data_IF_587119405285
#
_entry.id   IF_587119405285
#
_cell.length_a   1.000
_cell.length_b   1.000
_cell.length_c   1.000
_cell.angle_alpha   90.00
_cell.angle_beta   90.00
_cell.angle_gamma   90.00
#
_symmetry.space_group_name_H-M   'P 1'
#
loop_
_entity.id
_entity.type
_entity.pdbx_description
1 polymer ?
#
# COMPACT_ATOMS: atom_id res chain seq x y z
N UNK A 1 1.30 10.30 0.02
CA UNK A 1 1.50 9.24 -0.77
C UNK A 1 0.40 8.39 -1.15
N UNK A 2 0.79 7.31 -2.19
CA UNK A 2 -0.29 7.07 -3.43
C UNK A 2 -1.33 6.80 -3.03
N UNK A 3 -2.29 6.26 -3.90
CA UNK A 3 -4.32 6.01 -3.79
C UNK A 3 -3.95 5.05 -2.95
N UNK A 4 -3.42 3.98 -2.59
CA UNK A 4 -3.20 2.92 -1.58
C UNK A 4 -2.31 2.64 -0.28
N UNK A 5 -1.74 3.96 0.00
CA UNK A 5 -1.44 4.21 1.29
C UNK A 5 -1.44 3.18 1.92
N UNK A 6 -0.01 2.55 2.09
CA UNK A 6 0.85 1.44 2.66
C UNK A 6 0.26 -0.38 2.92
N UNK A 7 -1.10 -0.16 2.22
CA UNK A 7 -2.37 -1.11 1.99
C UNK A 7 -1.65 -1.86 1.03
N UNK A 8 -1.33 -1.76 -0.28
CA UNK A 8 -0.47 -2.65 -1.57
C UNK A 8 -0.23 -4.27 -0.96
N UNK A 9 0.77 -4.34 -0.28
CA UNK A 9 0.67 -6.14 0.05
C UNK A 9 -0.99 -7.07 0.69
N UNK A 10 -1.59 -6.12 1.61
CA UNK A 10 -2.77 -6.72 1.91
C UNK A 10 -3.47 -6.98 0.53
N UNK A 11 -3.55 -5.52 0.12
CA UNK A 11 -4.35 -5.85 -1.35
C UNK A 11 -4.15 -7.01 -2.26
N UNK A 12 -2.52 -7.44 -2.88
CA UNK A 12 -2.21 -8.07 -3.10
C UNK A 12 -2.75 -9.44 -2.98
N UNK A 13 -2.53 -9.49 -1.70
CA UNK A 13 -2.50 -10.78 -0.72
C UNK A 13 -4.49 -11.05 -0.83
N UNK A 14 -4.62 -9.87 -0.76
CA UNK A 14 -6.59 -10.37 -0.75
C UNK A 14 -7.06 -10.74 -2.01
N UNK A 15 -6.35 -10.06 -3.03
CA UNK A 15 -7.16 -10.59 -3.94
C UNK A 15 -6.24 -12.30 -4.81
N UNK A 16 -5.47 -12.47 -4.38
CA UNK A 16 -5.10 -13.42 -4.38
C UNK A 16 -5.69 -14.66 -3.93
N UNK A 17 -5.83 -14.26 -2.65
CA UNK A 17 -6.79 -15.09 -2.05
C UNK A 17 -8.04 -15.44 -2.31
N UNK A 18 -8.70 -14.30 -2.81
CA UNK A 18 -10.04 -14.13 -3.50
C UNK A 18 -9.99 -14.80 -5.23
N UNK A 19 -8.63 -15.05 -5.50
CA UNK A 19 -8.59 -15.75 -6.89
C UNK A 19 -8.97 -17.51 -6.25
N UNK A 20 -7.82 -17.74 -5.51
CA UNK A 20 -7.77 -19.14 -5.14
C UNK A 20 -8.70 -19.63 -4.60
N UNK A 21 -9.72 -19.22 -3.27
CA UNK A 21 -10.95 -19.15 -3.08
C UNK A 21 -12.07 -19.71 -4.33
N UNK A 22 -11.80 -18.26 -4.92
CA UNK A 22 -12.81 -19.56 -5.97
C UNK A 22 -12.43 -20.17 -7.48
N UNK A 23 -11.21 -20.50 -7.98
CA UNK A 23 -10.84 -21.31 -8.02
C UNK A 23 -10.95 -22.82 -8.05
N UNK A 24 -11.27 -23.10 -6.59
CA UNK A 24 -11.26 -24.19 -5.76
C UNK A 24 -12.19 -24.75 -6.28
N UNK A 25 -13.31 -24.33 -6.41
CA UNK A 25 -14.81 -25.52 -6.93
C UNK A 25 -15.02 -26.00 -8.28
N UNK A 26 -13.68 -25.00 -9.23
CA UNK A 26 -13.12 -25.36 -10.72
C UNK A 26 -12.77 -26.62 -10.64
N UNK A 27 -11.63 -26.96 -9.37
CA UNK A 27 -10.45 -27.58 -9.82
C UNK A 27 -10.84 -29.40 -8.57
N UNK A 28 -11.81 -29.03 -7.84
CA UNK A 28 -12.11 -30.15 -6.90
C UNK A 28 -12.26 -31.11 -7.19
N UNK A 29 -13.20 -31.46 -8.45
CA UNK A 29 -13.53 -32.80 -9.28
C UNK A 29 -12.54 -32.68 -9.85
N UNK A 30 -11.19 -32.34 -10.42
CA UNK A 30 -10.33 -32.47 -11.86
C UNK A 30 -9.01 -33.67 -11.16
N UNK A 31 -8.59 -33.39 -9.77
CA UNK A 31 -7.70 -33.73 -9.04
C UNK A 31 -7.55 -34.45 -7.89
N UNK A 32 -7.70 -34.71 -6.71
CA UNK A 32 -7.92 -35.16 -5.54
C UNK A 32 -6.65 -34.54 -4.91
N UNK A 33 -5.37 -34.15 -5.54
CA UNK A 33 -3.84 -33.69 -5.32
C UNK A 33 -4.42 -32.47 -5.36
N UNK A 34 -4.72 -31.98 -6.51
CA UNK A 34 -5.18 -30.50 -6.15
C UNK A 34 -6.57 -29.87 -4.73
N UNK A 35 -7.20 -30.41 -4.65
CA UNK A 35 -8.13 -30.23 -3.77
C UNK A 35 -6.87 -30.57 -2.12
N UNK A 36 -6.52 -31.35 -2.11
CA UNK A 36 -5.28 -31.24 -0.76
C UNK A 36 -4.86 -29.68 -0.97
N UNK A 37 -3.97 -29.72 -2.09
CA UNK A 37 -3.04 -27.99 -2.31
C UNK A 37 -4.35 -26.82 -1.68
N UNK A 38 -5.50 -26.93 -2.57
CA UNK A 38 -6.74 -25.90 -2.51
C UNK A 38 -6.64 -25.76 -0.86
N UNK A 39 -6.92 -27.00 0.07
CA UNK A 39 -6.98 -26.91 1.73
C UNK A 39 -6.07 -26.34 2.39
N UNK A 40 -4.54 -26.25 2.12
CA UNK A 40 -3.88 -25.90 2.43
C UNK A 40 -3.20 -24.49 1.78
N UNK A 41 -3.71 -24.02 0.82
CA UNK A 41 -2.87 -22.56 0.69
C UNK A 41 -4.28 -21.77 0.51
N UNK A 42 -5.40 -21.91 0.53
CA UNK A 42 -6.61 -21.32 1.11
C UNK A 42 -6.28 -20.58 2.17
N UNK A 43 -6.46 -21.53 3.05
CA UNK A 43 -6.04 -20.38 4.86
C UNK A 43 -5.01 -20.28 4.90
N UNK A 44 -3.90 -20.43 4.45
CA UNK A 44 -2.44 -19.56 4.47
C UNK A 44 -2.87 -18.47 4.01
N UNK A 45 -3.53 -18.13 2.61
CA UNK A 45 -3.01 -17.16 1.90
C UNK A 45 -4.05 -16.19 2.61
N UNK A 46 -4.91 -16.43 3.23
CA UNK A 46 -6.24 -16.06 3.70
C UNK A 46 -5.34 -15.44 5.57
N UNK A 47 -4.24 -16.04 6.30
CA UNK A 47 -3.30 -15.68 7.40
C UNK A 47 -2.78 -14.65 6.83
N UNK A 48 -2.39 -15.10 5.95
CA UNK A 48 -0.43 -14.15 5.16
C UNK A 48 -1.76 -12.59 5.02
N UNK A 49 -2.83 -12.59 3.66
CA UNK A 49 -3.28 -11.20 4.06
C UNK A 49 -3.80 -10.91 5.34
N UNK A 50 -4.12 -11.57 6.65
CA UNK A 50 -4.41 -10.73 7.90
C UNK A 50 -3.05 -10.69 8.30
N UNK A 51 -1.94 -11.25 8.06
CA UNK A 51 -0.30 -10.74 8.97
C UNK A 51 -0.03 -9.47 8.45
N UNK A 52 -0.34 -9.02 6.59
CA UNK A 52 -0.06 -8.22 5.72
C UNK A 52 -0.86 -6.41 6.52
N UNK A 53 -1.74 -7.24 6.58
CA UNK A 53 -2.86 -6.23 7.10
C UNK A 53 -2.60 -5.16 8.55
N UNK A 54 -2.18 -6.52 9.47
CA UNK A 54 -1.32 -6.22 10.78
C UNK A 54 -0.30 -4.99 10.94
N UNK A 55 1.00 -5.99 9.91
CA UNK A 55 1.89 -5.33 9.76
C UNK A 55 1.82 -3.92 9.47
N UNK A 56 1.28 -3.55 7.98
CA UNK A 56 0.66 -2.09 7.54
C UNK A 56 0.44 -1.46 8.57
N UNK A 57 -0.27 -1.89 9.22
CA UNK A 57 -1.01 -0.94 10.30
C UNK A 57 0.04 -0.78 11.06
N UNK A 58 1.01 -1.39 11.84
CA UNK A 58 1.69 -1.43 12.68
C UNK A 58 2.84 -0.06 12.17
N UNK A 59 3.53 -0.37 11.20
CA UNK A 59 4.20 0.36 10.75
C UNK A 59 3.53 2.18 10.42
N UNK A 60 2.81 2.12 9.87
CA UNK A 60 1.68 3.61 10.21
C UNK A 60 1.63 3.65 11.43
N UNK A 61 1.27 3.15 12.42
CA UNK A 61 0.96 3.44 13.84
C UNK A 61 2.70 4.01 14.25
N UNK A 62 4.02 3.13 14.34
CA UNK A 62 5.25 3.01 14.95
C UNK A 62 5.61 4.61 13.86
N UNK A 63 5.66 4.70 12.55
CA UNK A 63 5.79 5.99 11.54
C UNK A 63 5.38 7.14 11.89
N UNK A 64 3.44 7.39 12.54
CA UNK A 64 2.95 8.43 12.70
C UNK A 64 3.49 8.91 14.34
N UNK A 65 4.49 8.43 15.09
CA UNK A 65 4.69 9.07 16.75
C UNK A 65 5.72 9.51 16.50
N UNK A 66 6.59 10.02 15.66
CA UNK A 66 7.38 10.74 15.47
C UNK A 66 6.89 12.13 14.66
N UNK A 67 6.26 12.70 15.48
CA UNK A 67 6.45 14.88 15.63
C UNK A 67 7.91 14.96 14.88
N UNK A 68 7.72 15.27 13.59
CA UNK A 68 8.53 16.69 13.34
C UNK A 68 8.65 17.14 14.15
N UNK A 69 9.75 17.71 14.98
CA UNK A 69 9.81 19.09 15.32
C UNK A 69 10.18 19.78 14.38
N UNK A 70 8.76 20.77 14.69
CA UNK A 70 8.89 22.08 13.54
C UNK A 70 9.87 22.34 12.34
N UNK A 71 9.41 22.44 10.90
CA UNK A 71 9.71 23.24 10.11
C UNK A 71 8.34 23.48 9.20
N UNK A 72 7.92 25.11 9.42
CA UNK A 72 6.60 25.12 8.20
C UNK A 72 7.26 24.97 6.90
N UNK A 73 7.08 23.68 6.30
CA UNK A 73 7.06 23.47 4.51
C UNK A 73 6.02 24.06 4.34
N UNK A 74 5.69 25.94 4.41
CA UNK A 74 4.81 26.42 3.72
C UNK A 74 4.95 25.21 1.92
N UNK A 75 3.83 25.07 1.71
CA UNK A 75 3.01 24.72 -0.02
C UNK A 75 1.95 25.20 0.38
N UNK A 76 1.34 26.30 -0.68
CA UNK A 76 0.14 26.63 -0.61
C UNK A 76 -0.17 25.93 -2.02
N UNK A 77 -1.00 25.48 -1.93
CA UNK A 77 -1.88 24.89 -3.11
C UNK A 77 -2.14 26.04 -4.04
N UNK A 78 -1.68 25.92 -5.63
CA UNK A 78 -2.22 26.11 -6.38
C UNK A 78 -2.35 27.71 -6.95
N UNK A 79 -1.58 27.79 -8.21
CA UNK A 79 -2.09 28.68 -8.70
C UNK A 79 -0.39 28.94 -9.71
N UNK A 80 -0.59 28.74 -11.13
CA UNK A 80 -0.72 29.98 -12.29
C UNK A 80 0.57 30.57 -12.09
N UNK A 81 1.76 29.95 -12.96
CA UNK A 81 2.81 31.42 -13.38
C UNK A 81 3.43 32.02 -13.00
N UNK A 82 5.00 32.01 -12.76
CA UNK A 82 5.60 32.40 -13.20
C UNK A 82 7.14 31.95 -13.02
N UNK A 83 7.85 31.69 -14.20
CA UNK A 83 9.29 31.67 -14.19
C UNK A 83 9.87 32.91 -12.92
N UNK A 84 10.74 32.31 -11.91
CA UNK A 84 11.45 32.51 -10.92
C UNK A 84 12.65 32.02 -11.30
N UNK A 85 13.71 32.87 -11.69
CA UNK A 85 15.14 32.65 -12.04
C UNK A 85 15.54 32.77 -10.81
N UNK A 86 16.81 32.39 -10.23
CA UNK A 86 17.47 33.20 -9.02
C UNK A 86 18.74 33.27 -9.91
N UNK A 87 18.66 35.20 -9.49
CA UNK A 87 20.05 35.38 -9.69
C UNK A 87 21.04 35.09 -8.16
N UNK A 88 22.21 35.04 -8.28
CA UNK A 88 23.21 34.68 -7.28
C UNK A 88 23.02 35.85 -5.83
N UNK A 89 22.27 37.03 -6.08
CA UNK A 89 22.20 37.93 -5.13
C UNK A 89 21.02 38.04 -4.36
N UNK A 90 19.87 37.27 -4.75
CA UNK A 90 19.07 36.88 -4.07
C UNK A 90 17.81 38.26 -3.45
N UNK A 91 17.49 39.25 -4.66
CA UNK A 91 16.97 40.22 -4.93
C UNK A 91 15.24 39.72 -6.00
N UNK A 92 14.46 39.23 -5.63
CA UNK A 92 13.32 38.88 -6.78
C UNK A 92 12.95 40.06 -7.49
N UNK A 93 13.49 40.36 -8.69
CA UNK A 93 12.86 41.43 -9.45
C UNK A 93 11.40 41.73 -9.43
N UNK A 94 11.12 42.71 -9.53
CA UNK A 94 9.65 43.49 -9.26
C UNK A 94 9.54 43.32 -10.52
#
# INVERSE_FOLDING_TARGET
MGLLYNHLATLVCGVFASILTLLWPMFVDYAEVLDVVFWLAVPVMWFLTVVCFVAQKSADYAHGSHKPSKKPSKKPSKKLSKNIVYTADGRLAE
#
